data_IF_667427772561
#
_entry.id   IF_667427772561
#
_cell.length_a   1.000
_cell.length_b   1.000
_cell.length_c   1.000
_cell.angle_alpha   90.00
_cell.angle_beta   90.00
_cell.angle_gamma   90.00
#
_symmetry.space_group_name_H-M   'P 1'
#
loop_
_entity.id
_entity.type
_entity.pdbx_description
1 polymer ?
#
# COMPACT_ATOMS: atom_id res chain seq x y z
N UNK A 1 3.08 3.06 22.45
CA UNK A 1 2.13 3.53 21.70
C UNK A 1 1.49 2.68 21.14
N UNK A 2 0.44 1.71 20.75
CA UNK A 2 0.05 0.54 19.83
C UNK A 2 0.27 0.98 18.73
N UNK A 3 0.60 0.73 17.50
CA UNK A 3 0.71 0.52 16.01
C UNK A 3 -0.82 0.61 15.70
N UNK A 4 -0.89 1.47 14.62
CA UNK A 4 -2.18 1.87 14.02
C UNK A 4 -1.64 1.32 12.44
N UNK A 5 -2.45 0.31 11.82
CA UNK A 5 -2.37 -0.02 10.83
C UNK A 5 -3.52 0.56 9.57
N UNK A 6 -3.35 1.50 9.32
CA UNK A 6 -4.80 2.46 8.69
C UNK A 6 -5.52 1.57 7.68
N UNK A 7 -6.30 0.95 7.18
CA UNK A 7 -7.25 0.37 6.34
C UNK A 7 -6.89 -1.13 6.64
N UNK A 8 -6.25 -1.44 7.61
CA UNK A 8 -6.35 -2.74 8.30
C UNK A 8 -6.82 -3.40 9.17
N UNK A 9 -6.25 -2.86 10.45
CA UNK A 9 -6.55 -2.48 11.70
C UNK A 9 -6.03 -1.41 12.67
N UNK A 10 -7.18 -0.24 13.68
CA UNK A 10 -6.87 0.16 13.88
C UNK A 10 -7.23 0.43 14.84
N UNK A 11 -5.98 0.97 16.57
CA UNK A 11 -6.80 1.15 17.59
C UNK A 11 -7.46 2.44 17.84
N UNK A 12 -8.67 2.37 18.28
CA UNK A 12 -9.33 3.15 18.78
C UNK A 12 -9.20 3.95 19.64
N UNK A 13 -9.04 3.12 20.97
CA UNK A 13 -8.94 3.62 22.06
C UNK A 13 -7.90 2.40 23.37
N UNK A 14 -7.54 2.73 23.87
CA UNK A 14 -6.25 1.88 24.80
C UNK A 14 -6.71 2.13 26.37
N UNK A 15 -6.85 2.24 27.24
CA UNK A 15 -6.53 2.60 28.50
C UNK A 15 -7.01 1.52 29.63
N UNK A 16 -5.92 1.15 30.57
CA UNK A 16 -6.07 0.73 31.80
C UNK A 16 -6.57 -0.55 31.74
N UNK A 17 -6.11 -1.93 30.90
CA UNK A 17 -6.62 -3.28 30.18
C UNK A 17 -7.73 -3.00 29.34
N UNK A 18 -8.36 -2.00 28.82
CA UNK A 18 -9.15 -1.78 27.95
C UNK A 18 -8.79 -1.67 26.52
N UNK A 19 -8.78 -2.30 25.50
CA UNK A 19 -8.44 -2.36 23.87
C UNK A 19 -9.53 -2.12 23.35
N UNK A 20 -9.86 -1.51 22.26
CA UNK A 20 -10.61 -1.29 21.61
C UNK A 20 -9.87 -0.91 19.94
N UNK A 21 -10.34 -1.69 19.16
CA UNK A 21 -9.95 -2.41 17.83
C UNK A 21 -10.95 -1.96 16.94
N UNK A 22 -10.41 -1.47 15.70
CA UNK A 22 -11.40 -1.51 14.47
C UNK A 22 -10.90 -1.79 13.44
N UNK A 23 -11.31 -2.82 12.90
CA UNK A 23 -11.31 -3.44 11.52
C UNK A 23 -12.59 -3.96 10.30
N UNK A 24 -12.47 -4.12 9.40
CA UNK A 24 -13.65 -3.96 8.88
C UNK A 24 -13.77 -5.84 8.12
N UNK A 25 -12.45 -6.35 8.33
CA UNK A 25 -12.71 -8.37 8.19
C UNK A 25 -13.69 -9.14 9.12
N UNK A 26 -13.60 -7.96 10.13
CA UNK A 26 -15.11 -8.95 10.73
C UNK A 26 -16.68 -7.92 10.25
N UNK A 27 -16.59 -7.44 9.44
CA UNK A 27 -17.67 -7.54 8.73
C UNK A 27 -18.94 -7.87 8.07
N UNK A 28 -19.57 -8.75 8.48
CA UNK A 28 -20.48 -9.89 7.84
C UNK A 28 -20.00 -10.87 7.94
N UNK A 29 -19.07 -11.07 8.41
CA UNK A 29 -18.29 -12.39 8.17
C UNK A 29 -18.64 -12.94 9.63
N UNK A 30 -19.75 -13.81 9.83
CA UNK A 30 -19.60 -14.50 11.34
C UNK A 30 -18.65 -15.60 11.44
N UNK A 31 -18.25 -16.05 10.72
CA UNK A 31 -17.57 -17.48 10.67
C UNK A 31 -16.01 -16.88 11.40
N UNK A 32 -15.49 -16.31 11.05
CA UNK A 32 -14.38 -15.82 11.46
C UNK A 32 -14.52 -14.87 12.85
N UNK A 33 -15.63 -13.96 13.03
CA UNK A 33 -15.84 -13.59 14.56
C UNK A 33 -15.61 -14.89 15.15
N UNK A 34 -16.36 -16.04 15.07
CA UNK A 34 -16.54 -17.43 15.73
C UNK A 34 -15.00 -17.97 16.03
N UNK A 35 -14.12 -17.95 15.12
CA UNK A 35 -13.21 -18.50 14.63
C UNK A 35 -12.27 -17.31 15.87
N UNK A 36 -12.25 -15.77 15.95
CA UNK A 36 -11.67 -15.38 16.80
C UNK A 36 -12.02 -15.28 18.07
N UNK A 37 -12.99 -15.47 18.35
CA UNK A 37 -13.85 -15.44 20.08
C UNK A 37 -13.22 -16.32 20.49
N UNK A 38 -13.59 -18.05 20.10
CA UNK A 38 -13.36 -18.93 20.29
C UNK A 38 -11.60 -18.81 20.72
N UNK A 39 -10.82 -18.58 20.14
CA UNK A 39 -9.64 -18.45 20.11
C UNK A 39 -8.98 -17.93 21.09
N UNK A 40 -9.68 -16.47 21.15
CA UNK A 40 -8.62 -15.24 21.63
C UNK A 40 -9.55 -15.43 23.13
N UNK A 41 -10.35 -15.85 23.53
CA UNK A 41 -11.03 -16.48 24.87
C UNK A 41 -10.14 -16.93 25.90
N UNK A 42 -9.25 -18.01 24.85
CA UNK A 42 -8.64 -18.85 25.63
C UNK A 42 -7.39 -18.52 26.22
N UNK A 43 -6.73 -17.35 25.81
CA UNK A 43 -5.87 -16.74 26.33
C UNK A 43 -5.80 -16.08 27.98
N UNK A 44 -4.55 -16.48 28.87
CA UNK A 44 -5.26 -16.36 29.66
C UNK A 44 -4.65 -14.61 30.44
N UNK A 45 -5.24 -13.87 31.11
CA UNK A 45 -5.03 -12.33 31.53
C UNK A 45 -6.25 -12.27 30.38
N UNK A 46 -7.33 -12.66 29.40
CA UNK A 46 -8.13 -11.99 28.76
C UNK A 46 -9.28 -11.99 29.83
N UNK A 47 -10.41 -11.19 30.28
CA UNK A 47 -11.37 -11.15 31.10
C UNK A 47 -12.75 -11.20 29.93
N UNK A 48 -12.26 -10.19 28.93
CA UNK A 48 -13.74 -10.70 28.44
C UNK A 48 -13.61 -9.72 26.92
N UNK A 49 -13.90 -10.31 25.87
CA UNK A 49 -14.01 -9.85 24.09
C UNK A 49 -15.63 -9.89 23.91
N UNK A 50 -16.18 -9.05 23.30
CA UNK A 50 -17.00 -8.62 22.62
C UNK A 50 -16.76 -8.14 21.17
N UNK A 51 -17.39 -8.87 20.28
CA UNK A 51 -17.51 -8.31 18.55
C UNK A 51 -18.19 -7.47 18.24
N UNK A 52 -18.51 -6.53 17.69
CA UNK A 52 -19.76 -5.88 16.39
C UNK A 52 -19.20 -5.99 14.95
N UNK A 53 -19.71 -6.97 14.93
CA UNK A 53 -19.66 -7.76 12.90
C UNK A 53 -20.29 -6.30 11.92
N UNK A 54 -21.42 -5.47 12.62
CA UNK A 54 -21.92 -4.51 12.01
C UNK A 54 -21.20 -2.96 11.38
N UNK A 55 -20.51 -2.96 12.18
CA UNK A 55 -19.48 -1.93 12.74
C UNK A 55 -17.92 -2.41 12.73
N UNK A 56 -17.87 -4.08 12.77
CA UNK A 56 -16.33 -4.39 12.66
C UNK A 56 -15.53 -3.29 13.77
N UNK A 57 -16.28 -3.82 15.47
CA UNK A 57 -15.43 -3.08 16.08
C UNK A 57 -14.90 -4.39 17.28
N UNK A 58 -14.20 -4.28 17.77
CA UNK A 58 -13.24 -5.51 19.35
C UNK A 58 -13.17 -4.58 20.10
N UNK A 59 -13.66 -4.68 21.67
CA UNK A 59 -13.58 -4.54 22.49
C UNK A 59 -12.95 -5.57 23.43
N UNK A 60 -11.86 -5.69 23.69
CA UNK A 60 -11.59 -6.61 24.60
C UNK A 60 -10.85 -5.90 26.27
N UNK A 61 -11.73 -6.53 27.15
CA UNK A 61 -11.22 -6.16 28.88
C UNK A 61 -9.84 -7.36 28.99
N UNK A 62 -8.49 -7.11 29.44
CA UNK A 62 -7.82 -8.05 29.49
C UNK A 62 -6.41 -7.50 30.94
N UNK A 63 -5.96 -8.16 31.70
CA UNK A 63 -4.81 -7.95 32.33
C UNK A 63 -3.36 -7.78 32.11
N UNK A 64 -2.95 -6.76 31.65
CA UNK A 64 -1.57 -5.77 31.55
C UNK A 64 -0.31 -6.59 32.57
N UNK A 65 -0.84 -7.06 33.36
CA UNK A 65 0.43 -8.05 34.71
C UNK A 65 0.84 -9.06 33.83
N UNK A 66 -0.48 -10.12 32.87
CA UNK A 66 -0.27 -11.10 32.41
C UNK A 66 -0.13 -11.08 30.93
N UNK A 67 -0.41 -10.11 30.05
CA UNK A 67 -0.44 -9.69 28.63
C UNK A 67 -0.01 -8.53 28.44
N UNK A 68 0.99 -8.22 28.03
CA UNK A 68 1.24 -6.71 27.54
C UNK A 68 0.31 -6.46 26.04
N UNK A 69 0.32 -5.41 25.86
CA UNK A 69 -0.96 -4.85 24.99
C UNK A 69 -0.22 -4.71 23.70
N UNK A 70 1.05 -4.60 23.60
CA UNK A 70 1.76 -4.65 22.39
C UNK A 70 1.75 -6.09 21.82
N UNK A 71 1.71 -7.25 22.95
CA UNK A 71 1.98 -8.42 22.62
C UNK A 71 0.25 -9.10 22.19
N UNK A 72 -0.81 -8.78 22.70
CA UNK A 72 -1.92 -8.82 22.34
C UNK A 72 -2.09 -7.72 21.44
N UNK A 73 -1.84 -6.85 21.03
CA UNK A 73 -2.26 -6.33 19.58
C UNK A 73 -2.18 -7.43 18.41
N UNK A 74 -0.66 -7.91 18.51
CA UNK A 74 -0.09 -9.08 18.00
C UNK A 74 -0.94 -10.16 17.31
N UNK A 75 -1.32 -10.56 18.42
CA UNK A 75 -2.00 -11.99 18.23
C UNK A 75 -3.21 -11.64 17.75
N UNK A 76 -4.22 -10.55 18.22
CA UNK A 76 -5.26 -10.21 17.21
C UNK A 76 -5.03 -10.24 16.06
N UNK A 77 -3.82 -9.49 15.80
CA UNK A 77 -3.80 -9.10 13.82
C UNK A 77 -2.97 -10.76 13.20
N UNK A 78 -2.65 -11.67 13.96
CA UNK A 78 -2.75 -13.26 13.57
C UNK A 78 -3.89 -13.69 13.93
N UNK A 79 -4.63 -13.44 15.01
CA UNK A 79 -6.16 -14.42 15.16
C UNK A 79 -6.74 -13.94 13.81
N UNK A 80 -6.75 -12.81 13.37
CA UNK A 80 -7.37 -12.03 12.16
C UNK A 80 -6.76 -12.19 10.67
N UNK A 81 -5.85 -13.04 10.53
CA UNK A 81 -4.77 -13.42 9.25
C UNK A 81 -4.46 -12.07 8.42
N UNK A 82 -4.07 -10.84 9.72
CA UNK A 82 -3.94 -9.65 8.77
C UNK A 82 -2.12 -9.30 8.67
N UNK A 83 -1.46 -10.48 9.45
CA UNK A 83 0.07 -9.96 8.97
C UNK A 83 0.28 -10.08 8.10
N UNK A 84 0.11 -10.16 6.99
CA UNK A 84 0.54 -9.69 5.90
C UNK A 84 0.16 -8.12 5.41
N UNK A 85 -0.92 -8.20 5.42
CA UNK A 85 -1.49 -7.08 4.75
C UNK A 85 -1.15 -6.12 5.72
N UNK A 86 -1.00 -5.93 7.34
CA UNK A 86 -0.68 -4.61 8.06
C UNK A 86 0.63 -4.78 7.75
N UNK A 87 1.63 -5.58 7.26
CA UNK A 87 2.99 -5.49 6.99
C UNK A 87 3.43 -4.53 5.30
N UNK A 88 2.46 -4.95 4.54
CA UNK A 88 2.44 -4.63 3.60
C UNK A 88 2.62 -3.31 3.10
N UNK A 89 3.89 -2.81 2.42
CA UNK A 89 3.95 -1.02 1.94
C UNK A 89 2.78 -0.67 0.60
N UNK A 90 1.64 -0.52 0.87
CA UNK A 90 0.45 0.25 0.13
C UNK A 90 0.77 1.46 -0.40
N UNK A 91 0.95 1.52 -1.53
CA UNK A 91 1.71 2.77 -2.56
C UNK A 91 0.02 4.26 -1.81
N UNK A 92 0.52 4.99 -1.69
CA UNK A 92 -0.46 6.47 -1.12
C UNK A 92 -1.27 6.49 -2.81
N UNK A 93 -2.64 6.78 -2.22
CA UNK A 93 -3.76 6.75 -2.95
C UNK A 93 -3.38 7.71 -4.57
N UNK A 94 -2.89 8.52 -4.00
CA UNK A 94 -2.27 10.07 -5.79
C UNK A 94 -0.93 8.70 -6.06
N UNK A 95 -0.60 8.55 -5.94
CA UNK A 95 0.59 7.61 -6.56
C UNK A 95 -0.12 6.61 -7.43
N UNK A 96 -1.17 5.75 -6.73
CA UNK A 96 -2.31 4.97 -7.42
C UNK A 96 -2.77 5.49 -8.90
N UNK A 97 -3.39 7.12 -8.10
CA UNK A 97 -4.48 7.29 -9.17
C UNK A 97 -2.98 7.96 -10.53
N UNK A 98 -1.97 8.24 -10.17
CA UNK A 98 -0.98 9.50 -11.12
C UNK A 98 -0.65 7.99 -11.90
N UNK A 99 -0.42 6.61 -11.62
CA UNK A 99 -0.08 5.47 -12.09
C UNK A 99 -1.22 4.85 -13.26
N UNK A 100 -2.46 5.09 -12.17
CA UNK A 100 -3.38 4.15 -13.46
C UNK A 100 -3.52 5.61 -14.88
N UNK A 101 -3.50 6.86 -14.68
CA UNK A 101 -3.62 8.22 -15.42
C UNK A 101 -2.43 7.92 -16.35
N UNK A 102 -1.44 7.60 -16.59
CA UNK A 102 0.41 7.30 -16.65
C UNK A 102 -0.16 5.56 -17.79
N UNK A 103 -0.75 5.01 -17.01
CA UNK A 103 -0.53 3.63 -18.04
C UNK A 103 -2.14 4.09 -19.11
N UNK A 104 -3.47 4.45 -18.68
CA UNK A 104 -4.17 4.92 -19.77
C UNK A 104 -3.70 5.60 -20.83
N UNK A 105 -2.64 6.90 -20.73
CA UNK A 105 -2.28 7.38 -21.61
C UNK A 105 -1.10 6.70 -22.75
N UNK A 106 -0.33 5.61 -22.14
CA UNK A 106 0.52 4.83 -22.88
C UNK A 106 -0.45 3.96 -23.70
N UNK A 107 -1.49 3.25 -23.09
CA UNK A 107 -2.45 2.31 -23.96
C UNK A 107 -3.36 3.08 -24.71
N UNK A 108 -3.23 4.22 -24.52
CA UNK A 108 -3.97 5.22 -25.56
C UNK A 108 -3.29 5.36 -27.20
N UNK A 109 -1.92 6.23 -26.60
CA UNK A 109 -0.99 6.16 -27.40
C UNK A 109 -0.48 4.55 -28.46
N UNK A 110 -0.75 4.00 -27.41
CA UNK A 110 -0.12 1.97 -28.24
C UNK A 110 -1.20 2.01 -29.12
N UNK A 111 -2.65 2.04 -28.69
CA UNK A 111 -3.48 1.76 -29.44
C UNK A 111 -3.96 2.74 -31.18
N UNK A 112 -3.82 3.78 -30.63
CA UNK A 112 -3.90 4.73 -31.77
C UNK A 112 -2.51 4.59 -32.58
N UNK A 113 -1.27 4.72 -32.35
CA UNK A 113 -0.42 4.20 -33.09
C UNK A 113 -0.30 2.51 -33.98
N UNK A 114 -1.64 1.65 -33.55
CA UNK A 114 -1.86 0.79 -33.61
C UNK A 114 0.36 -0.37 -33.05
N UNK A 115 0.12 -0.15 -32.27
CA UNK A 115 1.24 -0.92 -31.45
C UNK A 115 2.51 -0.13 -32.05
N UNK A 116 2.97 0.48 -32.89
CA UNK A 116 3.85 1.57 -33.00
C UNK A 116 4.88 2.11 -32.24
N UNK A 117 4.37 2.65 -31.37
CA UNK A 117 4.50 3.84 -30.13
C UNK A 117 3.77 3.66 -28.86
N UNK A 118 4.79 3.97 -27.55
CA UNK A 118 4.02 3.83 -26.17
C UNK A 118 4.57 5.12 -25.86
N UNK A 119 4.25 5.73 -24.59
CA UNK A 119 4.25 6.88 -24.00
C UNK A 119 6.19 6.71 -24.11
N UNK A 120 6.63 5.82 -23.42
CA UNK A 120 8.30 5.66 -23.76
C UNK A 120 8.96 5.71 -24.72
N UNK A 121 8.92 5.68 -25.99
CA UNK A 121 9.30 5.62 -27.04
C UNK A 121 9.16 7.15 -27.33
N UNK A 122 7.69 7.45 -27.50
CA UNK A 122 7.71 8.84 -27.59
C UNK A 122 8.40 10.10 -26.90
N UNK A 123 7.97 9.79 -25.74
CA UNK A 123 9.22 10.42 -24.68
C UNK A 123 10.61 10.59 -25.31
N UNK A 124 11.33 9.62 -25.25
CA UNK A 124 11.89 8.91 -26.03
C UNK A 124 12.74 9.76 -27.22
N UNK A 125 11.80 9.45 -28.25
CA UNK A 125 11.95 10.20 -29.35
C UNK A 125 12.17 12.15 -29.16
N UNK A 126 11.42 12.88 -28.49
CA UNK A 126 11.13 14.01 -27.83
C UNK A 126 12.35 14.83 -27.16
N UNK A 127 12.95 13.42 -26.33
CA UNK A 127 14.40 13.76 -25.79
C UNK A 127 15.42 14.00 -27.27
N UNK A 128 15.71 12.58 -28.14
CA UNK A 128 16.49 12.59 -29.49
C UNK A 128 16.60 13.73 -30.00
N UNK A 129 15.10 14.51 -30.47
CA UNK A 129 15.22 15.32 -31.31
C UNK A 129 15.97 16.94 -30.73
N UNK A 130 14.98 16.96 -29.51
CA UNK A 130 15.33 18.18 -28.87
C UNK A 130 17.46 17.97 -28.65
N UNK A 131 17.24 17.01 -28.18
CA UNK A 131 18.97 16.51 -28.15
C UNK A 131 20.16 16.65 -29.07
N UNK A 132 19.69 16.06 -30.50
CA UNK A 132 20.44 16.64 -31.65
C UNK A 132 20.41 18.15 -32.00
N UNK A 133 19.16 18.61 -31.65
CA UNK A 133 18.74 20.15 -32.13
C UNK A 133 19.80 21.23 -31.64
N UNK A 134 19.60 20.56 -29.83
CA UNK A 134 20.37 21.24 -28.70
C UNK A 134 22.13 21.12 -28.96
N UNK A 135 22.70 20.00 -29.54
CA UNK A 135 24.15 19.99 -30.09
C UNK A 135 24.65 21.18 -30.73
N UNK A 136 23.56 21.47 -31.31
CA UNK A 136 24.23 22.91 -32.31
C UNK A 136 24.18 24.42 -31.96
N UNK A 137 23.55 24.53 -30.85
CA UNK A 137 23.59 25.51 -29.87
C UNK A 137 24.24 25.69 -28.37
N UNK A 138 24.79 26.73 -28.19
CA UNK A 138 25.62 27.53 -27.23
C UNK A 138 25.09 26.31 -25.91
N UNK A 139 25.88 25.74 -25.47
CA UNK A 139 25.79 24.83 -24.18
C UNK A 139 24.84 25.68 -22.82
N UNK A 140 23.45 24.91 -22.77
CA UNK A 140 22.33 25.61 -21.96
C UNK A 140 22.01 24.61 -21.43
N UNK A 141 22.12 24.59 -20.01
CA UNK A 141 21.17 22.96 -18.99
C UNK A 141 19.78 23.29 -19.61
N UNK A 142 19.70 21.84 -19.49
CA UNK A 142 20.10 19.90 -19.81
C UNK A 142 20.85 20.50 -20.96
N UNK A 143 22.12 19.97 -21.51
CA UNK A 143 23.00 19.70 -22.38
C UNK A 143 22.12 19.02 -23.56
N UNK A 144 22.49 19.43 -24.81
CA UNK A 144 21.82 18.27 -25.84
C UNK A 144 22.03 16.52 -25.60
N UNK A 145 23.33 16.76 -25.15
CA UNK A 145 24.41 15.40 -24.10
C UNK A 145 23.45 14.42 -23.61
N UNK A 146 22.81 15.54 -22.41
CA UNK A 146 21.63 15.19 -21.32
C UNK A 146 20.41 14.48 -21.77
N UNK A 147 20.04 14.72 -23.18
CA UNK A 147 19.10 14.93 -23.27
C UNK A 147 18.71 13.52 -24.14
N UNK A 148 19.89 13.39 -24.90
CA UNK A 148 20.36 12.02 -25.78
C UNK A 148 20.69 10.92 -24.66
N UNK A 149 21.08 11.37 -23.72
CA UNK A 149 21.29 10.02 -22.65
C UNK A 149 20.22 10.22 -22.24
N UNK A 150 19.21 10.43 -21.79
CA UNK A 150 17.90 10.08 -21.01
C UNK A 150 16.70 9.07 -22.78
N UNK A 151 16.95 9.79 -23.37
CA UNK A 151 16.37 8.97 -24.65
C UNK A 151 16.67 7.92 -24.64
N UNK A 152 18.42 7.79 -24.79
CA UNK A 152 18.87 6.36 -24.76
C UNK A 152 18.26 5.13 -23.56
N UNK A 153 18.46 5.96 -22.02
CA UNK A 153 17.80 5.00 -21.00
C UNK A 153 16.30 4.77 -21.79
N UNK A 154 15.47 5.54 -21.57
CA UNK A 154 13.81 5.38 -21.61
C UNK A 154 13.71 4.30 -23.07
N UNK A 155 15.08 4.16 -24.00
CA UNK A 155 14.64 3.06 -25.14
C UNK A 155 15.56 1.57 -24.69
N UNK A 156 16.49 1.73 -23.63
CA UNK A 156 17.25 0.52 -23.23
C UNK A 156 16.94 -0.43 -21.95
N UNK A 157 16.23 0.73 -21.22
CA UNK A 157 15.67 0.12 -19.75
C UNK A 157 14.17 -1.25 -20.33
N UNK A 158 13.74 -1.50 -21.83
CA UNK A 158 13.50 -2.89 -21.80
C UNK A 158 14.36 -3.99 -21.36
N UNK A 159 15.32 -3.91 -21.22
CA UNK A 159 15.82 -4.94 -21.61
C UNK A 159 16.65 -4.88 -19.79
N UNK A 160 16.35 -4.72 -18.59
CA UNK A 160 16.94 -5.15 -17.62
C UNK A 160 15.84 -6.57 -16.94
N UNK A 161 15.86 -7.61 -17.65
CA UNK A 161 15.22 -9.02 -17.08
C UNK A 161 15.97 -8.96 -15.64
#
# INVERSE_FOLDING_TARGET
MLQNFYGVIQVKHYQNGRLRLQTDVLKENEELEQEFLNNIRQLSGIHSVSVNSIIGSILIYFDEKIIESSFLYLIVLKLLHLEEEALKNKPGKVKKLLKQAFESVDMAIYNKSRGYLDLKTLVAGIFAFYGIKKLREIPKLPTGTTLLWWAFIFLSEGKRK
#
